data_IF_290420075219
#
_entry.id   IF_290420075219
#
_cell.length_a   1.000
_cell.length_b   1.000
_cell.length_c   1.000
_cell.angle_alpha   90.00
_cell.angle_beta   90.00
_cell.angle_gamma   90.00
#
_symmetry.space_group_name_H-M   'P 1'
#
loop_
_entity.id
_entity.type
_entity.pdbx_description
1 polymer ?
#
# COMPACT_ATOMS: atom_id res chain seq x y z
N UNK A 1 19.55 28.20 -6.32
CA UNK A 1 19.50 26.44 -6.84
C UNK A 1 19.36 26.58 -8.53
N UNK A 2 20.19 25.92 -8.49
CA UNK A 2 20.70 25.42 -10.22
C UNK A 2 19.51 24.57 -10.82
N UNK A 3 19.51 25.02 -12.19
CA UNK A 3 18.52 24.81 -13.39
C UNK A 3 18.03 23.40 -12.87
N UNK A 4 19.70 22.53 -13.15
CA UNK A 4 19.24 21.43 -12.56
C UNK A 4 18.59 20.73 -11.11
N UNK A 5 18.74 21.22 -10.37
CA UNK A 5 18.31 21.23 -9.21
C UNK A 5 16.61 21.26 -9.31
N UNK A 6 16.10 21.86 -9.86
CA UNK A 6 14.61 22.13 -10.04
C UNK A 6 14.07 21.01 -11.02
N UNK A 7 15.28 20.59 -12.20
CA UNK A 7 14.51 19.34 -12.99
C UNK A 7 14.43 18.33 -12.11
N UNK A 8 15.42 17.89 -11.09
CA UNK A 8 15.36 16.97 -10.50
C UNK A 8 13.94 16.89 -9.48
N UNK A 9 14.05 17.95 -9.03
CA UNK A 9 12.40 17.97 -7.82
C UNK A 9 11.29 17.91 -8.79
N UNK A 10 10.94 18.50 -9.93
CA UNK A 10 9.86 18.39 -10.38
C UNK A 10 9.92 17.18 -11.13
N UNK A 11 10.96 16.23 -11.42
CA UNK A 11 10.71 15.03 -11.68
C UNK A 11 10.70 13.85 -10.77
N UNK A 12 10.99 14.04 -9.92
CA UNK A 12 10.70 13.43 -8.50
C UNK A 12 9.34 13.82 -7.89
N UNK A 13 8.98 15.00 -8.23
CA UNK A 13 7.53 14.96 -7.49
C UNK A 13 6.51 14.34 -8.48
N UNK A 14 6.46 14.46 -9.25
CA UNK A 14 5.67 13.54 -10.27
C UNK A 14 5.97 11.98 -9.89
N UNK A 15 7.16 11.34 -9.85
CA UNK A 15 7.10 10.58 -9.75
C UNK A 15 6.62 10.05 -8.45
N UNK A 16 6.88 10.51 -7.11
CA UNK A 16 6.32 10.19 -6.41
C UNK A 16 4.73 10.47 -5.49
N UNK A 17 4.38 11.50 -6.49
CA UNK A 17 2.68 11.44 -6.47
C UNK A 17 2.00 10.78 -6.83
N UNK A 18 1.91 9.78 -8.05
CA UNK A 18 1.26 8.93 -8.51
C UNK A 18 0.95 7.88 -7.34
N UNK A 19 2.04 6.91 -6.82
CA UNK A 19 1.58 5.76 -5.54
C UNK A 19 1.46 6.34 -4.24
N UNK A 20 1.66 7.75 -4.07
CA UNK A 20 1.15 8.16 -2.84
C UNK A 20 -0.27 8.09 -2.90
N UNK A 21 -0.81 9.45 -3.89
CA UNK A 21 -2.50 9.31 -4.66
C UNK A 21 -2.90 7.69 -4.45
N UNK A 22 -2.84 7.37 -5.01
CA UNK A 22 -3.04 5.75 -4.56
C UNK A 22 -3.55 5.19 -3.20
N UNK A 23 -2.38 5.21 -2.75
CA UNK A 23 -2.57 4.93 -1.56
C UNK A 23 -2.89 5.91 -0.37
N UNK A 24 -3.53 7.31 -0.87
CA UNK A 24 -3.93 8.04 0.15
C UNK A 24 -5.89 7.45 -0.67
N UNK A 25 -5.77 7.45 -1.76
CA UNK A 25 -7.43 7.11 -2.34
C UNK A 25 -7.90 5.71 -1.25
N UNK A 26 -6.91 4.77 -1.51
CA UNK A 26 -7.02 3.43 -0.57
C UNK A 26 -7.70 3.86 1.04
N UNK A 27 -6.68 4.38 1.74
CA UNK A 27 -7.26 5.10 3.21
C UNK A 27 -8.69 5.99 3.18
N UNK A 28 -8.90 6.52 1.94
CA UNK A 28 -10.37 7.26 2.01
C UNK A 28 -11.20 6.52 2.01
N UNK A 29 -11.28 5.37 0.73
CA UNK A 29 -12.10 4.52 0.53
C UNK A 29 -12.21 3.46 1.88
N UNK A 30 -11.59 2.97 2.79
CA UNK A 30 -11.74 2.50 3.61
C UNK A 30 -12.36 3.43 5.37
N UNK A 31 -12.07 4.44 5.01
CA UNK A 31 -12.17 5.63 6.10
C UNK A 31 -13.78 5.78 5.71
N UNK A 32 -14.43 5.70 4.63
CA UNK A 32 -15.62 5.96 4.03
C UNK A 32 -16.36 4.64 3.84
N UNK A 33 -15.57 3.63 3.96
CA UNK A 33 -16.63 2.28 4.64
C UNK A 33 -16.48 2.20 5.73
N UNK A 34 -16.34 3.14 7.16
CA UNK A 34 -16.01 3.23 8.49
C UNK A 34 -15.17 2.63 8.75
N UNK A 35 -14.19 1.93 8.12
CA UNK A 35 -13.01 1.37 9.00
C UNK A 35 -11.88 2.11 8.68
N UNK A 36 -11.12 2.39 9.80
CA UNK A 36 -10.13 3.70 9.70
C UNK A 36 -8.97 2.43 10.03
N UNK A 37 -8.23 2.28 8.53
CA UNK A 37 -6.78 1.65 8.24
C UNK A 37 -5.25 2.58 8.46
N UNK A 38 -5.23 2.05 9.22
CA UNK A 38 -3.87 3.02 10.19
C UNK A 38 -2.55 2.12 10.03
N UNK A 39 -3.16 0.92 9.35
CA UNK A 39 -1.93 -0.19 8.81
C UNK A 39 -1.62 -0.26 7.63
N UNK A 40 -2.00 0.77 7.05
CA UNK A 40 -2.00 1.27 5.32
C UNK A 40 0.18 0.47 4.70
N UNK A 41 0.39 1.06 6.25
CA UNK A 41 2.19 1.35 5.71
C UNK A 41 2.25 0.22 5.64
N UNK A 42 1.88 -1.30 6.50
CA UNK A 42 2.39 -2.19 6.56
C UNK A 42 2.04 -2.99 5.41
N UNK A 43 0.84 -2.57 4.77
CA UNK A 43 0.38 -3.15 3.86
C UNK A 43 1.31 -3.02 2.35
N UNK A 44 1.64 -1.64 2.44
CA UNK A 44 2.49 -1.16 1.38
C UNK A 44 4.13 -2.17 1.21
N UNK A 45 4.38 -2.24 2.83
CA UNK A 45 5.57 -2.70 2.74
C UNK A 45 5.24 -4.12 2.12
N UNK A 46 4.35 -5.13 2.46
CA UNK A 46 4.24 -6.36 2.45
C UNK A 46 4.02 -6.52 0.74
N UNK A 47 3.34 -5.41 0.59
CA UNK A 47 2.95 -5.41 -1.75
C UNK A 47 4.18 -5.25 -2.06
N UNK A 48 5.78 -4.54 -1.67
CA UNK A 48 6.18 -4.11 -2.61
C UNK A 48 7.31 -5.60 -1.73
N UNK A 49 7.52 -5.91 -0.93
CA UNK A 49 8.43 -7.12 -0.56
C UNK A 49 8.15 -8.38 -1.66
N UNK A 50 6.36 -8.78 -1.56
CA UNK A 50 5.63 -9.95 -2.25
C UNK A 50 5.88 -9.91 -4.06
N UNK A 51 6.00 -8.04 -4.37
CA UNK A 51 6.15 -7.88 -5.73
C UNK A 51 7.55 -8.09 -6.12
N UNK A 52 8.60 -7.75 -5.20
CA UNK A 52 9.97 -7.43 -5.73
C UNK A 52 10.51 -9.46 -5.41
N UNK A 53 10.12 -9.59 -4.43
CA UNK A 53 10.44 -11.46 -4.34
C UNK A 53 10.14 -12.24 -5.35
N UNK A 54 9.16 -12.02 -5.64
CA UNK A 54 8.21 -12.92 -7.23
C UNK A 54 8.82 -12.20 -8.31
N UNK A 55 8.86 -10.97 -8.52
CA UNK A 55 9.38 -10.49 -9.60
C UNK A 55 10.66 -11.20 -9.89
N UNK A 56 11.25 -11.21 -8.78
CA UNK A 56 12.92 -11.74 -8.99
C UNK A 56 13.13 -13.39 -9.09
N UNK A 57 12.51 -13.90 -8.51
CA UNK A 57 11.84 -15.39 -9.11
C UNK A 57 11.64 -15.41 -10.33
N UNK A 58 10.69 -14.74 -10.52
CA UNK A 58 10.26 -15.30 -12.50
C UNK A 58 10.42 -14.90 -13.26
N UNK A 59 11.22 -13.88 -13.07
CA UNK A 59 11.82 -12.62 -14.52
C UNK A 59 10.58 -11.57 -14.67
N UNK A 60 9.36 -11.50 -14.08
CA UNK A 60 8.16 -10.87 -14.66
C UNK A 60 8.03 -10.02 -13.96
N UNK A 61 8.04 -8.62 -13.96
CA UNK A 61 7.64 -7.75 -13.45
C UNK A 61 5.83 -7.84 -13.28
N UNK A 62 5.61 -8.32 -14.25
CA UNK A 62 3.65 -8.07 -14.20
C UNK A 62 3.22 -9.24 -13.39
N UNK A 63 3.61 -10.46 -12.93
CA UNK A 63 3.98 -11.43 -12.19
C UNK A 63 4.12 -11.14 -10.58
N UNK A 64 5.18 -10.28 -10.66
CA UNK A 64 5.55 -9.61 -9.33
C UNK A 64 4.31 -8.55 -9.13
N UNK A 65 3.26 -7.61 -10.01
CA UNK A 65 2.53 -7.23 -9.44
C UNK A 65 1.53 -7.48 -8.86
N UNK A 66 1.17 -8.53 -9.57
CA UNK A 66 0.04 -9.56 -9.31
C UNK A 66 0.29 -10.35 -8.03
N UNK A 67 1.40 -10.69 -7.93
CA UNK A 67 1.99 -10.88 -6.54
C UNK A 67 1.41 -9.98 -4.83
N UNK A 68 2.07 -8.82 -5.32
CA UNK A 68 1.78 -7.61 -4.36
C UNK A 68 0.82 -7.38 -4.10
N UNK A 69 -0.45 -6.96 -5.04
CA UNK A 69 -1.68 -6.84 -5.40
C UNK A 69 -2.79 -8.34 -4.16
N UNK A 70 -2.13 -9.43 -4.73
CA UNK A 70 -2.81 -10.81 -4.02
C UNK A 70 -2.22 -10.65 -2.25
N UNK A 71 -1.05 -10.01 -2.23
CA UNK A 71 -0.47 -9.82 -0.65
C UNK A 71 -1.15 -8.56 0.61
N UNK A 72 -1.34 -7.42 -0.56
CA UNK A 72 -2.10 -6.26 -0.05
C UNK A 72 -3.59 -6.96 0.32
N UNK A 73 -4.43 -7.62 -0.59
CA UNK A 73 -5.85 -7.70 -0.77
C UNK A 73 -6.21 -8.91 1.13
N UNK A 74 -4.89 -9.77 0.69
CA UNK A 74 -5.02 -10.78 2.05
C UNK A 74 -5.06 -9.66 3.37
N UNK A 75 -4.16 -9.08 3.62
CA UNK A 75 -4.00 -8.26 4.88
C UNK A 75 -5.23 -7.37 4.92
N UNK A 76 -5.79 -6.66 4.02
CA UNK A 76 -6.93 -5.84 3.69
C UNK A 76 -8.27 -6.64 3.95
N UNK A 77 -8.33 -7.93 4.01
CA UNK A 77 -9.32 -9.07 4.14
C UNK A 77 -9.09 -9.13 5.85
N UNK A 78 -7.74 -9.79 6.34
CA UNK A 78 -7.62 -10.00 7.88
C UNK A 78 -7.94 -8.57 8.61
N UNK A 79 -7.49 -7.19 8.08
CA UNK A 79 -7.93 -6.48 8.53
C UNK A 79 -9.98 -6.02 8.77
N UNK A 80 -10.43 -6.49 7.85
CA UNK A 80 -11.36 -5.99 7.76
C UNK A 80 -12.33 -7.59 8.58
N UNK A 81 -11.79 -8.57 8.29
CA UNK A 81 -12.12 -10.01 9.34
C UNK A 81 -12.28 -9.28 11.01
N UNK A 82 -11.16 -8.59 11.41
CA UNK A 82 -10.62 -8.12 12.35
C UNK A 82 -11.63 -7.61 13.12
N UNK A 83 -11.96 -6.68 11.93
CA UNK A 83 -12.66 -5.28 12.78
C UNK A 83 -14.56 -5.39 12.45
N UNK A 84 -14.41 -6.24 11.41
CA UNK A 84 -16.32 -6.48 11.00
C UNK A 84 -16.49 -7.50 11.61
N UNK A 85 -15.81 -8.37 11.47
CA UNK A 85 -17.03 -9.51 11.96
C UNK A 85 -16.19 -10.13 13.62
N UNK A 86 -15.26 -9.86 14.05
CA UNK A 86 -14.34 -9.88 15.25
C UNK A 86 -15.11 -8.51 16.51
N UNK A 87 -15.37 -7.83 15.31
CA UNK A 87 -15.95 -6.24 16.52
C UNK A 87 -14.11 -6.05 17.37
N UNK A 88 -12.85 -6.26 16.61
CA UNK A 88 -12.17 -6.00 17.40
C UNK A 88 -11.59 -4.47 17.00
N UNK A 89 -10.79 -4.24 17.65
CA UNK A 89 -10.42 -2.46 18.09
C UNK A 89 -9.36 -2.43 16.81
N UNK A 90 -10.01 -1.21 15.54
CA UNK A 90 -9.45 -1.01 14.33
C UNK A 90 -8.04 -0.47 14.24
N UNK A 91 -7.80 -0.23 15.43
CA UNK A 91 -6.56 0.98 15.84
C UNK A 91 -5.55 -0.04 15.96
N UNK A 92 -5.52 -1.02 16.77
CA UNK A 92 -4.66 -2.16 17.46
C UNK A 92 -4.40 -2.77 15.66
N UNK A 93 -5.46 -3.91 15.24
CA UNK A 93 -5.90 -4.65 14.22
C UNK A 93 -4.29 -3.83 13.05
N UNK A 94 -4.51 -2.35 12.80
CA UNK A 94 -3.91 -1.91 12.09
C UNK A 94 -2.95 -1.52 12.24
N UNK A 95 -2.05 -1.31 13.40
CA UNK A 95 -0.60 -1.02 14.20
C UNK A 95 0.21 -2.47 14.39
N UNK A 96 -0.71 -3.77 14.08
CA UNK A 96 -0.44 -5.41 13.76
C UNK A 96 -0.08 -5.33 12.56
N UNK A 97 -0.48 -4.64 11.51
CA UNK A 97 -0.52 -4.80 9.98
C UNK A 97 0.28 -4.82 9.28
#
# INVERSE_FOLDING_TARGET
MDYDTLIQIFGSTLRLATPLLLACLAGLYSERAGIFDIGLEGKMLMAAMASGAVAALTGSAWIGLAAGIGASLVLAALHGIASITFRGNQLISGVAL
#
